data_IF_601063350687
#
_entry.id   IF_601063350687
#
_cell.length_a   1.000
_cell.length_b   1.000
_cell.length_c   1.000
_cell.angle_alpha   90.00
_cell.angle_beta   90.00
_cell.angle_gamma   90.00
#
_symmetry.space_group_name_H-M   'P 1'
#
loop_
_entity.id
_entity.type
_entity.pdbx_description
1 polymer ?
#
# COMPACT_ATOMS: atom_id res chain seq x y z
N UNK A 1 -5.36 39.36 -6.06
CA UNK A 1 -3.86 39.13 -5.37
C UNK A 1 -2.54 39.31 -5.95
N UNK A 2 -3.41 39.42 -7.35
CA UNK A 2 -1.92 40.02 -8.14
C UNK A 2 -1.19 41.71 -7.67
N UNK A 3 -2.44 42.41 -7.91
CA UNK A 3 -2.29 43.59 -7.79
C UNK A 3 -1.86 44.43 -6.14
N UNK A 4 -2.08 43.52 -5.32
CA UNK A 4 -1.66 43.00 -3.63
C UNK A 4 -0.12 43.18 -3.60
N UNK A 5 0.31 41.89 -4.37
CA UNK A 5 1.55 41.68 -4.34
C UNK A 5 2.78 42.70 -4.97
N UNK A 6 2.31 43.10 -6.12
CA UNK A 6 2.69 44.34 -6.73
C UNK A 6 3.24 45.35 -5.78
N UNK A 7 1.88 46.03 -5.13
CA UNK A 7 1.81 46.77 -4.44
C UNK A 7 3.01 46.40 -2.68
N UNK A 8 3.00 45.24 -2.69
CA UNK A 8 3.30 45.26 -1.58
C UNK A 8 5.22 44.86 -2.04
N UNK A 9 5.27 44.22 -3.36
CA UNK A 9 7.11 44.28 -3.92
C UNK A 9 7.24 45.91 -3.85
N UNK A 10 6.42 46.94 -3.98
CA UNK A 10 6.77 48.35 -3.76
C UNK A 10 7.95 48.50 -2.28
N UNK A 11 7.49 47.81 -1.78
CA UNK A 11 7.09 48.39 -0.11
C UNK A 11 8.11 47.47 1.13
N UNK A 12 8.72 46.58 0.08
CA UNK A 12 9.79 45.24 0.26
C UNK A 12 11.32 46.32 1.14
N UNK A 13 11.69 47.18 0.34
CA UNK A 13 12.83 47.86 0.69
C UNK A 13 13.24 49.29 1.23
N UNK A 14 11.48 49.87 1.33
CA UNK A 14 11.37 51.01 2.15
C UNK A 14 11.68 50.92 3.02
N UNK A 15 12.42 51.33 4.12
CA UNK A 15 12.88 51.47 5.37
C UNK A 15 12.07 52.19 6.19
N UNK A 16 11.14 53.15 6.09
CA UNK A 16 10.43 53.99 6.24
C UNK A 16 9.46 53.49 7.30
N UNK A 17 9.28 54.05 9.25
CA UNK A 17 8.36 53.39 9.49
C UNK A 17 7.12 53.37 9.00
N UNK A 18 6.10 54.10 8.13
CA UNK A 18 4.94 53.78 7.56
C UNK A 18 5.37 52.83 5.90
N UNK A 19 6.50 52.90 5.47
CA UNK A 19 6.85 51.75 4.44
C UNK A 19 6.48 50.08 4.96
N UNK A 20 7.32 50.24 6.27
CA UNK A 20 7.13 48.57 7.13
C UNK A 20 5.72 48.43 7.71
N UNK A 21 5.11 49.55 7.79
CA UNK A 21 3.46 49.18 8.40
C UNK A 21 2.71 48.61 7.01
N UNK A 22 3.05 49.28 5.66
CA UNK A 22 2.44 48.91 4.81
C UNK A 22 2.20 47.68 4.12
N UNK A 23 4.00 47.62 4.02
CA UNK A 23 3.95 46.01 4.32
C UNK A 23 3.68 45.13 4.63
N UNK A 24 4.10 44.98 6.55
CA UNK A 24 3.36 43.97 7.24
C UNK A 24 1.78 44.06 6.88
N UNK A 25 0.91 45.16 6.48
CA UNK A 25 -0.69 44.77 6.25
C UNK A 25 -1.12 44.28 5.39
N UNK A 26 -0.18 44.54 4.07
CA UNK A 26 -0.07 43.83 2.34
C UNK A 26 0.23 42.61 2.55
N UNK A 27 1.19 42.40 3.26
CA UNK A 27 1.53 40.89 3.87
C UNK A 27 0.57 40.09 4.53
N UNK A 28 -0.28 40.63 5.63
CA UNK A 28 -1.22 40.17 6.18
C UNK A 28 -2.28 39.66 5.68
N UNK A 29 -2.71 40.38 4.51
CA UNK A 29 -4.05 40.38 3.42
C UNK A 29 -3.28 39.37 2.71
N UNK A 30 -2.57 39.60 1.77
CA UNK A 30 -2.40 38.26 1.16
C UNK A 30 -1.75 36.64 1.78
N UNK A 31 -1.62 36.75 2.76
CA UNK A 31 -1.30 35.77 3.29
C UNK A 31 -3.19 34.85 3.69
N UNK A 32 -3.87 35.73 4.47
CA UNK A 32 -4.98 35.89 4.86
C UNK A 32 -5.66 34.96 2.85
N UNK A 33 -5.98 35.90 2.00
CA UNK A 33 -6.32 35.44 0.65
C UNK A 33 -5.55 34.22 1.07
N UNK A 34 -4.25 33.98 1.05
CA UNK A 34 -4.06 32.39 0.17
C UNK A 34 -4.21 31.64 0.89
N UNK A 35 -4.88 31.77 2.74
CA UNK A 35 -4.88 30.84 3.11
C UNK A 35 -6.43 30.49 3.03
N UNK A 36 -7.03 31.35 2.83
CA UNK A 36 -8.69 31.23 2.29
C UNK A 36 -8.82 30.13 1.40
N UNK A 37 -7.93 30.88 0.11
CA UNK A 37 -8.27 30.00 -1.17
C UNK A 37 -7.82 28.71 -1.24
N UNK A 38 -6.73 28.06 0.14
CA UNK A 38 -6.07 26.93 0.03
C UNK A 38 -7.13 26.07 0.61
N UNK A 39 -7.55 27.35 1.99
CA UNK A 39 -9.29 26.33 2.37
C UNK A 39 -9.81 25.92 1.95
N UNK A 40 -10.68 26.60 1.05
CA UNK A 40 -11.76 26.40 0.37
C UNK A 40 -11.22 25.02 -1.04
N UNK A 41 -9.98 25.15 -1.45
CA UNK A 41 -9.69 24.29 -2.38
C UNK A 41 -9.43 22.79 -1.59
N UNK A 42 -9.41 22.44 -0.28
CA UNK A 42 -9.45 21.69 0.10
C UNK A 42 -10.77 20.71 0.75
N UNK A 43 -11.44 22.05 0.96
CA UNK A 43 -13.00 21.91 1.35
C UNK A 43 -13.56 21.06 0.32
N UNK A 44 -13.35 21.76 -1.26
CA UNK A 44 -13.86 21.29 -2.06
C UNK A 44 -13.13 19.65 -2.53
N UNK A 45 -12.16 19.59 -2.61
CA UNK A 45 -11.69 18.14 -2.51
C UNK A 45 -12.10 16.78 -1.28
N UNK A 46 -12.34 17.68 -0.43
CA UNK A 46 -12.64 16.92 0.77
C UNK A 46 -14.29 16.38 0.28
N UNK A 47 -15.27 17.67 -0.02
CA UNK A 47 -16.58 17.28 -0.42
C UNK A 47 -16.23 16.11 -1.59
N UNK A 48 -15.63 16.35 -2.94
CA UNK A 48 -15.47 15.12 -4.03
C UNK A 48 -15.60 14.02 -3.08
N UNK A 49 -14.27 13.75 -2.37
CA UNK A 49 -14.06 12.76 -1.91
C UNK A 49 -15.10 11.67 -1.22
N UNK A 50 -16.11 12.98 -0.27
CA UNK A 50 -16.75 11.90 0.80
C UNK A 50 -18.39 11.91 -0.26
N UNK A 51 -18.60 12.27 -1.27
CA UNK A 51 -19.48 12.65 -2.25
C UNK A 51 -19.36 11.27 -3.48
N UNK A 52 -17.94 10.60 -3.37
CA UNK A 52 -17.13 9.43 -4.31
C UNK A 52 -17.69 8.12 -3.16
N UNK A 53 -17.32 8.57 -1.89
CA UNK A 53 -17.27 7.26 -0.67
C UNK A 53 -19.07 6.97 -0.60
N UNK A 54 -19.69 8.33 -0.68
CA UNK A 54 -21.13 7.86 -0.38
C UNK A 54 -21.84 6.90 -1.60
N UNK A 55 -21.37 7.82 -2.80
CA UNK A 55 -21.66 6.61 -3.98
C UNK A 55 -21.27 5.32 -3.96
N UNK A 56 -20.19 5.16 -2.96
CA UNK A 56 -19.83 3.71 -3.16
C UNK A 56 -18.60 3.28 -4.18
N UNK A 57 -18.02 4.13 -4.45
CA UNK A 57 -16.98 4.45 -6.16
C UNK A 57 -15.68 4.50 -5.33
N UNK A 58 -15.28 3.25 -4.42
CA UNK A 58 -13.91 3.61 -3.67
C UNK A 58 -12.95 3.47 -4.81
N UNK A 59 -13.14 2.95 -6.00
CA UNK A 59 -12.04 2.76 -6.92
C UNK A 59 -11.71 4.89 -7.58
N UNK A 60 -12.24 5.53 -7.37
CA UNK A 60 -12.50 6.59 -7.69
C UNK A 60 -11.92 7.05 -6.58
N UNK A 61 -12.27 7.01 -5.41
CA UNK A 61 -11.99 7.32 -3.96
C UNK A 61 -10.44 7.24 -4.54
N UNK A 62 -9.74 5.99 -4.34
CA UNK A 62 -8.48 5.72 -4.19
C UNK A 62 -7.55 6.31 -5.78
N UNK A 63 -8.11 6.76 -6.98
CA UNK A 63 -7.69 7.36 -7.77
C UNK A 63 -7.39 9.07 -7.44
N UNK A 64 -8.29 9.64 -6.91
CA UNK A 64 -7.80 10.94 -6.41
C UNK A 64 -7.11 11.56 -5.79
N UNK A 65 -7.35 10.31 -4.49
CA UNK A 65 -6.34 10.09 -3.58
C UNK A 65 -5.21 10.16 -3.58
N UNK A 66 -4.45 9.26 -4.79
CA UNK A 66 -3.55 8.86 -5.37
C UNK A 66 -2.86 10.43 -6.25
N UNK A 67 -3.99 10.69 -7.20
CA UNK A 67 -3.77 12.03 -7.65
C UNK A 67 -3.25 13.50 -7.15
N UNK A 68 -4.03 13.90 -5.56
CA UNK A 68 -3.71 14.42 -4.73
C UNK A 68 -2.69 14.15 -4.13
N UNK A 69 -2.05 12.94 -3.79
CA UNK A 69 -0.63 12.52 -3.55
C UNK A 69 0.38 12.52 -4.09
N UNK A 70 0.44 12.04 -5.85
CA UNK A 70 1.50 12.29 -6.20
C UNK A 70 1.55 13.50 -6.64
N UNK A 71 2.92 13.68 -5.76
CA UNK A 71 3.25 14.67 -6.71
C UNK A 71 3.85 15.14 -8.34
N UNK A 72 3.68 16.08 -8.57
CA UNK A 72 4.03 15.43 -9.93
C UNK A 72 5.90 15.52 -9.73
N UNK A 73 6.09 14.26 -10.34
CA UNK A 73 7.57 13.91 -10.16
C UNK A 73 7.99 14.64 -11.20
N UNK A 74 8.82 15.59 -10.73
CA UNK A 74 9.36 16.40 -11.54
C UNK A 74 10.78 16.46 -11.37
N UNK A 75 11.23 15.14 -10.91
CA UNK A 75 13.00 14.12 -11.26
C UNK A 75 12.77 13.21 -11.94
N UNK A 76 13.11 13.19 -12.60
CA UNK A 76 13.51 11.78 -13.55
C UNK A 76 14.33 11.33 -12.53
N UNK A 77 14.35 9.89 -11.87
CA UNK A 77 14.67 8.98 -11.22
C UNK A 77 16.17 8.83 -11.87
N UNK A 78 17.58 9.87 -11.76
CA UNK A 78 18.86 9.50 -12.34
C UNK A 78 18.96 7.83 -11.48
N UNK A 79 19.06 6.77 -12.42
CA UNK A 79 19.44 5.77 -11.81
C UNK A 79 21.25 5.67 -12.29
N UNK A 80 21.99 5.88 -11.32
CA UNK A 80 23.45 5.82 -11.10
C UNK A 80 23.71 4.36 -10.80
N UNK A 81 24.79 3.75 -10.92
CA UNK A 81 25.42 2.45 -10.71
C UNK A 81 27.12 2.65 -10.38
N UNK A 82 27.69 2.42 -9.28
CA UNK A 82 29.32 2.40 -9.21
C UNK A 82 29.80 1.24 -10.00
N UNK A 83 31.22 1.72 -10.95
CA UNK A 83 31.74 0.75 -11.37
C UNK A 83 32.12 0.43 -10.55
N UNK A 84 33.28 -0.86 -10.98
CA UNK A 84 34.13 -1.88 -9.75
C UNK A 84 35.23 -0.97 -9.59
N UNK A 85 35.28 0.22 -10.19
CA UNK A 85 36.62 0.93 -9.32
C UNK A 85 36.20 2.10 -8.57
N UNK A 86 35.18 2.09 -8.07
CA UNK A 86 33.72 3.01 -7.81
C UNK A 86 33.45 4.34 -8.04
N UNK A 87 34.03 4.35 -9.52
CA UNK A 87 33.61 5.64 -10.44
C UNK A 87 31.67 5.30 -10.46
N UNK A 88 30.98 6.71 -9.91
CA UNK A 88 29.61 6.92 -10.22
C UNK A 88 29.28 6.68 -12.05
N UNK A 89 28.53 5.71 -12.29
CA UNK A 89 27.96 5.63 -13.57
C UNK A 89 26.72 6.25 -13.84
N UNK A 90 25.98 7.20 -14.92
CA UNK A 90 24.85 7.57 -14.88
C UNK A 90 24.64 7.62 -16.33
N UNK A 91 25.31 6.67 -17.43
CA UNK A 91 24.87 6.65 -18.98
C UNK A 91 24.15 5.18 -18.60
N UNK A 92 22.87 5.33 -19.82
CA UNK A 92 22.10 3.72 -19.17
C UNK A 92 23.27 2.35 -20.17
N UNK A 93 23.86 2.91 -20.78
CA UNK A 93 24.84 1.66 -21.40
C UNK A 93 25.96 1.25 -20.30
N UNK A 94 26.29 2.23 -19.92
CA UNK A 94 27.79 2.09 -19.09
C UNK A 94 27.01 0.96 -17.62
N UNK A 95 25.59 1.56 -16.97
CA UNK A 95 25.00 1.22 -16.28
C UNK A 95 24.80 -0.69 -16.44
N UNK A 96 24.15 -1.26 -17.84
CA UNK A 96 24.14 -2.22 -18.21
C UNK A 96 25.08 -2.69 -18.56
N UNK A 97 26.15 -2.51 -19.19
CA UNK A 97 27.40 -3.07 -18.95
C UNK A 97 27.91 -3.55 -17.64
N UNK A 98 27.81 -2.37 -16.81
CA UNK A 98 28.27 -2.82 -15.25
C UNK A 98 27.67 -4.35 -14.52
N UNK A 99 25.82 -4.06 -14.39
CA UNK A 99 25.44 -5.26 -14.22
C UNK A 99 26.12 -6.39 -14.91
N UNK A 100 25.88 -6.56 -16.43
CA UNK A 100 26.29 -7.79 -16.92
C UNK A 100 27.65 -7.90 -16.40
N UNK A 101 28.43 -7.38 -16.09
CA UNK A 101 29.83 -7.98 -15.41
C UNK A 101 29.82 -8.14 -13.70
N UNK A 102 28.76 -7.86 -13.40
CA UNK A 102 28.35 -8.09 -11.90
C UNK A 102 27.96 -9.68 -11.68
N UNK A 103 26.90 -9.65 -13.11
CA UNK A 103 26.23 -10.91 -13.04
C UNK A 103 27.49 -11.83 -13.06
N UNK A 104 28.19 -11.85 -14.24
CA UNK A 104 29.24 -12.65 -14.48
C UNK A 104 30.33 -13.14 -13.30
N UNK A 105 30.69 -12.46 -12.87
CA UNK A 105 31.49 -12.28 -11.55
C UNK A 105 30.44 -13.22 -10.63
N UNK A 106 29.53 -12.89 -10.17
CA UNK A 106 28.65 -13.81 -9.37
C UNK A 106 28.28 -14.99 -9.13
N UNK A 107 28.68 -15.32 -10.60
CA UNK A 107 28.38 -17.17 -11.14
C UNK A 107 29.63 -17.44 -11.71
N UNK A 108 30.54 -16.68 -11.83
CA UNK A 108 32.06 -16.98 -11.99
C UNK A 108 32.32 -18.19 -10.93
N UNK A 109 32.26 -17.58 -9.49
CA UNK A 109 32.96 -18.45 -8.46
C UNK A 109 32.45 -20.16 -8.55
N UNK A 110 33.54 -20.73 -8.74
CA UNK A 110 33.42 -22.15 -8.54
C UNK A 110 33.42 -22.62 -7.02
N UNK A 111 33.03 -21.84 -6.05
CA UNK A 111 32.32 -22.19 -4.79
C UNK A 111 30.87 -22.98 -4.87
N UNK A 112 30.85 -23.76 -5.97
CA UNK A 112 29.58 -24.65 -5.89
C UNK A 112 29.63 -26.02 -5.49
N UNK A 113 29.15 -26.68 -4.62
CA UNK A 113 29.05 -27.87 -3.78
C UNK A 113 28.78 -28.96 -5.03
N UNK A 114 29.29 -29.99 -5.78
CA UNK A 114 29.15 -30.43 -6.55
C UNK A 114 27.78 -31.21 -6.06
N UNK A 115 27.47 -31.79 -4.88
CA UNK A 115 26.72 -32.00 -4.31
C UNK A 115 26.06 -31.95 -2.66
N UNK A 116 24.82 -31.50 -3.27
CA UNK A 116 24.06 -30.81 -1.88
C UNK A 116 23.55 -31.48 -1.33
N UNK A 117 23.64 -32.48 -0.22
CA UNK A 117 22.67 -33.74 0.51
C UNK A 117 21.33 -33.18 0.75
N UNK A 118 20.27 -34.06 -0.42
CA UNK A 118 19.12 -34.04 -0.29
C UNK A 118 18.56 -34.66 0.58
N UNK A 119 17.86 -34.17 1.90
CA UNK A 119 16.59 -34.77 2.15
C UNK A 119 15.84 -35.03 1.15
N UNK A 120 15.44 -36.66 1.12
CA UNK A 120 14.55 -37.51 0.09
C UNK A 120 12.94 -36.80 0.66
N UNK A 121 12.18 -35.86 -0.16
CA UNK A 121 10.85 -35.72 -0.16
C UNK A 121 10.17 -36.64 -0.63
N UNK A 122 9.30 -37.49 0.90
CA UNK A 122 8.42 -38.47 0.65
C UNK A 122 7.61 -38.80 -0.91
N UNK A 123 7.42 -39.34 -1.26
CA UNK A 123 6.98 -39.78 -2.58
C UNK A 123 5.23 -39.30 -2.50
N UNK A 124 5.10 -37.98 -3.53
CA UNK A 124 3.95 -37.61 -3.63
C UNK A 124 3.23 -38.37 -4.47
N UNK A 125 1.91 -38.73 -4.44
CA UNK A 125 1.25 -39.91 -4.76
C UNK A 125 0.94 -39.41 -6.31
N UNK A 126 1.23 -40.73 -7.05
CA UNK A 126 1.50 -40.52 -8.38
C UNK A 126 -0.14 -39.92 -9.33
N UNK A 127 -0.75 -39.72 -8.74
CA UNK A 127 -2.18 -39.77 -9.04
C UNK A 127 -2.84 -38.55 -8.61
N UNK A 128 -1.97 -37.37 -8.06
CA UNK A 128 -2.27 -35.88 -8.49
C UNK A 128 -1.09 -35.12 -9.15
N UNK A 129 -0.13 -36.19 -9.97
CA UNK A 129 0.56 -35.87 -11.32
C UNK A 129 -0.21 -35.40 -12.45
N UNK A 130 -0.49 -33.99 -12.80
CA UNK A 130 -1.33 -33.48 -13.81
C UNK A 130 -0.71 -33.83 -15.09
N UNK A 131 -1.46 -33.61 -16.06
CA UNK A 131 -0.64 -34.14 -17.81
C UNK A 131 0.87 -33.36 -17.66
N UNK A 132 1.91 -33.73 -18.32
CA UNK A 132 2.95 -33.24 -18.18
C UNK A 132 2.74 -31.77 -19.73
N UNK A 133 2.71 -30.87 -19.06
CA UNK A 133 2.97 -29.39 -19.68
C UNK A 133 3.69 -29.68 -21.17
N UNK A 134 3.33 -28.60 -22.47
CA UNK A 134 3.27 -29.06 -23.66
C UNK A 134 4.13 -27.86 -23.99
N UNK A 135 5.07 -28.07 -24.66
CA UNK A 135 6.11 -27.04 -25.17
C UNK A 135 4.72 -26.20 -26.16
N UNK A 136 3.98 -26.43 -26.60
CA UNK A 136 2.60 -25.85 -27.00
C UNK A 136 2.02 -24.85 -26.34
N UNK A 137 1.76 -25.33 -24.80
CA UNK A 137 0.99 -24.75 -24.39
C UNK A 137 1.81 -23.93 -23.29
N UNK A 138 3.07 -23.64 -23.46
CA UNK A 138 3.80 -22.44 -22.69
C UNK A 138 4.39 -21.75 -23.94
N UNK A 139 4.10 -21.60 -25.77
CA UNK A 139 4.02 -20.86 -26.44
C UNK A 139 2.50 -19.90 -26.46
N UNK A 140 1.27 -21.12 -26.34
CA UNK A 140 0.26 -20.17 -25.93
C UNK A 140 0.29 -19.53 -24.97
N UNK A 141 0.51 -19.67 -23.67
CA UNK A 141 0.62 -19.23 -22.62
C UNK A 141 1.42 -17.64 -22.56
N UNK A 142 2.26 -17.43 -23.17
CA UNK A 142 3.13 -16.32 -23.66
C UNK A 142 2.76 -15.60 -24.82
N UNK A 143 2.13 -16.13 -25.58
CA UNK A 143 1.15 -15.14 -26.57
C UNK A 143 0.48 -14.41 -26.54
N UNK A 144 -0.20 -15.19 -25.64
CA UNK A 144 -1.51 -14.38 -24.75
C UNK A 144 -1.38 -13.98 -23.52
N UNK A 145 -0.01 -13.24 -23.06
CA UNK A 145 0.38 -12.35 -22.01
C UNK A 145 -0.07 -10.67 -23.00
N UNK A 146 -0.14 -10.49 -21.78
CA UNK A 146 -0.60 -8.86 -22.05
C UNK A 146 0.27 -7.92 -21.72
N UNK A 147 0.90 -7.36 -22.46
CA UNK A 147 1.67 -5.85 -22.45
C UNK A 147 1.43 -4.87 -21.47
N UNK A 148 2.76 -4.17 -21.02
CA UNK A 148 2.18 -2.77 -19.88
C UNK A 148 1.59 -2.99 -18.59
N UNK A 149 1.47 -4.40 -18.58
CA UNK A 149 1.46 -5.06 -16.60
C UNK A 149 2.74 -4.97 -16.08
N UNK A 150 2.23 -4.65 -14.38
CA UNK A 150 2.65 -5.22 -13.49
C UNK A 150 3.74 -5.99 -13.24
N UNK A 151 4.91 -6.14 -13.46
CA UNK A 151 6.12 -7.41 -13.35
C UNK A 151 5.76 -8.35 -12.66
N UNK A 152 5.96 -9.44 -12.61
CA UNK A 152 5.78 -10.97 -11.75
C UNK A 152 5.85 -10.84 -10.33
N UNK A 153 6.37 -11.57 -9.86
CA UNK A 153 7.43 -12.43 -8.60
C UNK A 153 8.72 -12.45 -8.82
N UNK A 154 9.00 -12.69 -10.55
CA UNK A 154 10.51 -13.18 -11.19
C UNK A 154 11.17 -11.53 -11.54
N UNK A 155 9.81 -10.47 -11.09
CA UNK A 155 10.75 -8.96 -11.81
C UNK A 155 11.11 -8.84 -13.47
N UNK A 156 10.46 -9.89 -13.92
CA UNK A 156 10.53 -10.12 -15.42
C UNK A 156 9.53 -9.24 -16.23
N UNK A 157 9.46 -8.37 -17.24
CA UNK A 157 8.44 -7.74 -17.68
C UNK A 157 7.74 -8.85 -18.82
N UNK A 158 6.52 -8.85 -19.34
CA UNK A 158 5.94 -9.67 -20.26
C UNK A 158 6.52 -9.71 -21.50
N UNK A 159 6.83 -8.26 -21.92
CA UNK A 159 7.55 -7.84 -23.02
C UNK A 159 9.11 -9.16 -23.45
N UNK A 160 9.99 -8.83 -22.08
CA UNK A 160 10.99 -9.95 -22.23
C UNK A 160 10.81 -11.06 -22.69
N UNK A 161 9.88 -11.76 -22.40
CA UNK A 161 9.19 -13.34 -22.57
C UNK A 161 8.77 -13.22 -23.88
N UNK A 162 8.12 -12.28 -24.53
CA UNK A 162 8.02 -12.15 -25.76
C UNK A 162 9.20 -11.92 -26.73
N UNK A 163 10.28 -11.07 -26.02
CA UNK A 163 11.09 -10.84 -27.00
C UNK A 163 12.32 -12.02 -27.16
N UNK A 164 12.41 -12.77 -26.63
CA UNK A 164 13.18 -14.01 -26.23
C UNK A 164 13.05 -15.34 -27.77
N UNK A 165 11.95 -14.90 -28.12
CA UNK A 165 11.69 -15.31 -29.30
C UNK A 165 11.65 -17.17 -29.27
N UNK A 166 11.05 -17.80 -30.60
CA UNK A 166 11.34 -19.26 -30.70
C UNK A 166 12.58 -19.94 -30.33
N UNK A 167 13.63 -19.83 -30.62
CA UNK A 167 15.03 -20.28 -30.14
C UNK A 167 15.19 -19.93 -28.57
N UNK A 168 15.60 -18.80 -27.98
CA UNK A 168 15.51 -19.07 -26.72
C UNK A 168 13.96 -19.46 -25.17
N UNK A 169 13.01 -19.58 -26.80
CA UNK A 169 12.39 -20.92 -25.72
C UNK A 169 12.68 -22.11 -25.75
N UNK A 170 13.27 -22.74 -26.82
CA UNK A 170 13.87 -23.76 -27.16
C UNK A 170 15.08 -24.29 -26.27
N UNK A 171 15.30 -23.16 -25.51
CA UNK A 171 16.61 -23.31 -24.16
C UNK A 171 16.09 -23.55 -23.37
N UNK A 172 15.00 -22.70 -23.22
CA UNK A 172 13.98 -23.10 -21.80
C UNK A 172 13.09 -24.23 -21.42
N UNK A 173 13.14 -25.08 -22.40
CA UNK A 173 12.24 -26.31 -22.10
C UNK A 173 13.40 -27.19 -22.07
N UNK A 174 14.85 -27.02 -22.74
CA UNK A 174 15.67 -27.97 -22.16
C UNK A 174 16.47 -27.72 -20.78
N UNK A 175 16.16 -27.01 -19.92
CA UNK A 175 16.40 -26.65 -18.94
C UNK A 175 16.76 -27.44 -17.81
N UNK A 176 17.72 -27.94 -17.07
CA UNK A 176 17.86 -28.58 -16.15
C UNK A 176 16.93 -28.32 -14.96
N UNK A 177 16.69 -29.38 -14.61
CA UNK A 177 16.20 -29.62 -13.07
C UNK A 177 16.22 -28.91 -11.80
N UNK A 178 17.64 -28.53 -11.71
CA UNK A 178 17.71 -27.37 -10.50
C UNK A 178 17.16 -26.24 -10.91
N UNK A 179 16.93 -25.60 -12.08
CA UNK A 179 16.47 -24.39 -11.99
C UNK A 179 14.56 -24.20 -11.64
N UNK A 180 13.84 -25.22 -11.68
CA UNK A 180 12.92 -25.37 -10.77
C UNK A 180 12.81 -25.34 -9.69
N UNK A 181 14.11 -25.82 -8.88
CA UNK A 181 14.61 -25.47 -7.48
C UNK A 181 14.92 -23.79 -7.37
N UNK A 182 15.59 -23.34 -8.04
CA UNK A 182 15.80 -21.61 -8.13
C UNK A 182 14.27 -20.60 -8.20
N UNK A 183 13.45 -21.30 -9.61
CA UNK A 183 12.37 -20.57 -9.52
C UNK A 183 11.39 -20.85 -8.18
N UNK A 184 11.15 -22.10 -7.56
CA UNK A 184 11.17 -22.58 -6.33
C UNK A 184 11.17 -21.53 -5.28
N UNK A 185 12.66 -21.08 -4.92
CA UNK A 185 13.28 -20.23 -4.25
C UNK A 185 13.10 -18.84 -4.51
N UNK A 186 12.72 -18.20 -5.70
CA UNK A 186 12.55 -17.19 -5.32
C UNK A 186 10.83 -17.09 -5.27
N UNK A 187 10.09 -17.78 -5.34
CA UNK A 187 9.01 -18.64 -4.89
C UNK A 187 8.77 -18.31 -3.39
N UNK A 188 10.35 -18.86 -2.85
CA UNK A 188 10.14 -18.74 -1.71
C UNK A 188 10.48 -17.54 -0.64
N UNK A 189 10.27 -16.12 -1.32
CA UNK A 189 9.88 -14.83 -0.87
C UNK A 189 9.17 -15.07 0.17
N UNK A 190 9.16 -15.27 1.07
CA UNK A 190 7.84 -15.34 2.44
C UNK A 190 6.55 -13.97 2.18
N UNK A 191 6.67 -13.06 1.14
CA UNK A 191 5.91 -12.20 0.96
C UNK A 191 5.61 -11.62 -0.60
N UNK A 192 4.50 -11.71 -0.82
CA UNK A 192 4.48 -11.61 -2.47
C UNK A 192 3.63 -9.92 -2.48
N UNK A 193 3.55 -9.48 -3.54
CA UNK A 193 2.48 -8.33 -4.07
C UNK A 193 1.43 -8.50 -4.60
N UNK A 194 0.10 -7.92 -4.21
CA UNK A 194 -1.03 -8.60 -5.11
C UNK A 194 -1.43 -7.23 -5.43
N UNK A 195 -2.30 -7.06 -6.52
CA UNK A 195 -2.88 -5.53 -6.29
C UNK A 195 -2.53 -4.31 -5.53
N UNK A 196 -1.07 -4.28 -4.99
CA UNK A 196 -0.66 -3.41 -4.39
C UNK A 196 -0.84 -3.55 -2.37
N UNK A 197 -1.32 -4.88 -2.19
CA UNK A 197 -1.46 -5.42 -1.19
C UNK A 197 -0.33 -6.82 -0.88
N UNK A 198 -0.03 -6.15 0.40
CA UNK A 198 1.44 -7.79 0.59
C UNK A 198 0.82 -8.69 1.50
N UNK A 199 0.86 -10.11 0.63
CA UNK A 199 0.63 -11.33 1.26
C UNK A 199 1.84 -11.84 1.60
N UNK A 200 1.88 -12.87 3.32
CA UNK A 200 2.89 -13.18 3.36
C UNK A 200 2.35 -14.94 3.59
N UNK A 201 3.35 -15.60 3.32
CA UNK A 201 2.82 -17.11 3.15
C UNK A 201 2.49 -17.81 4.44
N UNK A 202 2.69 -16.89 5.77
CA UNK A 202 2.19 -17.46 7.10
C UNK A 202 0.77 -16.85 7.12
N UNK A 203 -0.11 -16.32 6.37
CA UNK A 203 -1.23 -15.10 5.99
C UNK A 203 -1.59 -14.18 7.21
N UNK A 204 -0.61 -13.97 7.56
CA UNK A 204 -0.14 -12.98 8.93
C UNK A 204 -0.79 -11.04 8.00
N UNK A 205 -1.31 -10.53 8.40
CA UNK A 205 -1.70 -9.06 7.76
C UNK A 205 -0.96 -8.44 9.06
N UNK A 206 0.42 -8.65 9.36
CA UNK A 206 1.02 -7.56 10.39
C UNK A 206 2.10 -6.83 9.33
N UNK A 207 2.49 -7.52 8.19
CA UNK A 207 3.52 -7.06 7.22
C UNK A 207 2.87 -5.52 6.70
N UNK A 208 1.38 -6.15 6.20
CA UNK A 208 0.16 -5.41 5.45
C UNK A 208 0.41 -4.25 6.43
N UNK A 209 -0.31 -4.21 7.51
CA UNK A 209 -1.11 -3.45 8.47
C UNK A 209 0.67 -2.58 8.30
N UNK A 210 2.00 -2.74 8.68
CA UNK A 210 3.08 -1.97 8.63
C UNK A 210 2.87 -1.07 7.93
N UNK A 211 2.95 -1.60 6.37
CA UNK A 211 3.47 -1.12 5.25
C UNK A 211 2.85 -0.37 5.18
N UNK A 212 1.15 -0.10 5.05
CA UNK A 212 -0.11 0.87 5.26
C UNK A 212 0.24 1.97 6.26
N UNK A 213 0.96 1.34 7.68
CA UNK A 213 0.79 2.27 8.40
C UNK A 213 2.41 3.60 7.85
N UNK A 214 3.11 2.60 7.43
CA UNK A 214 4.48 3.24 6.90
C UNK A 214 3.66 4.52 5.51
N UNK A 215 3.06 4.18 4.82
CA UNK A 215 2.87 4.66 3.86
C UNK A 215 1.72 5.84 4.15
N UNK A 216 0.53 5.74 4.99
CA UNK A 216 -0.17 6.71 5.63
C UNK A 216 0.63 8.32 6.28
N UNK A 217 1.97 7.43 7.04
CA UNK A 217 2.95 8.46 7.52
C UNK A 217 3.74 9.06 6.87
N UNK A 218 3.83 8.40 5.60
CA UNK A 218 5.25 9.27 4.63
C UNK A 218 3.86 10.04 4.12
N UNK A 219 2.28 10.00 3.53
CA UNK A 219 1.53 10.90 3.14
C UNK A 219 0.95 11.82 3.88
N UNK A 220 1.04 11.63 5.45
CA UNK A 220 1.07 13.10 6.71
C UNK A 220 2.45 13.61 6.24
N UNK A 221 3.49 13.03 6.44
CA UNK A 221 4.68 13.94 6.26
C UNK A 221 5.10 14.67 5.25
N UNK A 222 4.65 14.13 3.84
CA UNK A 222 4.59 15.47 2.84
C UNK A 222 3.81 16.34 2.62
N UNK A 223 2.16 16.33 3.22
CA UNK A 223 1.70 17.48 3.48
C UNK A 223 1.96 18.14 4.51
N UNK A 224 3.12 18.93 4.79
CA UNK A 224 3.56 19.55 6.19
C UNK A 224 2.29 21.07 6.35
N UNK A 225 1.59 21.57 5.18
CA UNK A 225 0.39 22.09 5.42
C UNK A 225 -0.68 21.79 6.45
N UNK A 226 -0.91 20.63 6.87
CA UNK A 226 -1.55 20.03 7.91
C UNK A 226 -1.19 20.92 9.20
N UNK A 227 0.16 21.13 9.61
CA UNK A 227 0.67 21.76 10.39
C UNK A 227 0.75 23.17 10.80
N UNK A 228 0.08 23.51 9.68
CA UNK A 228 0.16 24.95 9.50
C UNK A 228 -0.93 25.30 10.31
N UNK A 229 -1.07 26.35 11.03
CA UNK A 229 -2.23 27.58 12.02
C UNK A 229 -3.43 27.87 10.69
N UNK A 230 -3.28 27.99 9.44
CA UNK A 230 -3.87 28.31 8.16
C UNK A 230 -5.72 27.70 8.38
N UNK A 231 -5.70 26.43 8.75
CA UNK A 231 -6.40 25.44 8.78
C UNK A 231 -7.29 25.26 9.84
N UNK A 232 -8.48 25.42 9.66
CA UNK A 232 -9.44 24.63 10.55
C UNK A 232 -8.93 23.67 11.55
N UNK A 233 -9.33 23.21 12.87
CA UNK A 233 -9.21 22.15 13.14
C UNK A 233 -10.65 20.94 12.03
N UNK A 234 -11.60 21.27 11.82
CA UNK A 234 -12.90 20.51 11.47
C UNK A 234 -11.65 19.93 10.34
N UNK A 235 -11.85 20.84 9.43
CA UNK A 235 -10.96 21.22 8.02
C UNK A 235 -10.16 19.48 8.42
N UNK A 236 -9.01 20.14 8.97
CA UNK A 236 -7.75 19.05 9.00
C UNK A 236 -8.57 17.99 9.74
N UNK A 237 -9.15 17.38 9.97
CA UNK A 237 -9.85 15.95 10.05
C UNK A 237 -10.22 15.84 9.23
N UNK A 238 -11.11 16.37 8.49
CA UNK A 238 -11.72 15.85 6.63
C UNK A 238 -10.45 15.60 5.88
N UNK A 239 -9.78 16.49 5.83
CA UNK A 239 -8.02 15.58 4.87
C UNK A 239 -7.77 14.50 5.46
N UNK A 240 -7.86 14.59 6.87
CA UNK A 240 -6.89 13.03 7.41
C UNK A 240 -8.00 12.10 7.16
N UNK A 241 -9.12 12.19 7.20
CA UNK A 241 -10.36 10.93 6.86
C UNK A 241 -10.44 11.15 5.60
N UNK A 242 -10.23 11.97 4.64
CA UNK A 242 -10.66 11.19 3.42
C UNK A 242 -9.03 10.88 2.50
N UNK A 243 -7.91 11.84 2.61
CA UNK A 243 -6.69 11.14 2.08
C UNK A 243 -5.57 10.51 2.81
N UNK A 244 -5.67 11.05 4.53
CA UNK A 244 -4.70 9.82 5.18
C UNK A 244 -5.44 8.28 5.25
N UNK A 245 -6.61 8.46 5.70
CA UNK A 245 -7.25 7.07 6.25
C UNK A 245 -7.71 6.11 5.20
N UNK A 246 -7.42 7.09 3.98
CA UNK A 246 -7.97 6.24 2.61
C UNK A 246 -6.72 5.20 2.41
N UNK A 247 -5.76 6.04 2.33
CA UNK A 247 -4.12 5.70 2.13
C UNK A 247 -4.03 4.39 3.06
N UNK A 248 -4.68 4.45 4.49
CA UNK A 248 -4.08 3.62 5.28
C UNK A 248 -5.14 1.91 5.35
N UNK A 249 -6.64 2.45 4.65
CA UNK A 249 -7.50 1.50 4.56
C UNK A 249 -7.47 0.71 3.75
N UNK A 250 -6.95 0.97 2.84
CA UNK A 250 -6.64 0.32 1.41
C UNK A 250 -6.50 -1.72 1.56
N UNK A 251 -7.62 -1.65 1.57
CA UNK A 251 -7.28 -3.45 1.49
C UNK A 251 -7.75 -3.77 3.33
N UNK A 252 -8.57 -2.85 3.91
CA UNK A 252 -8.44 -3.37 5.22
C UNK A 252 -9.77 -3.92 5.39
N UNK A 253 -10.89 -4.38 4.49
CA UNK A 253 -11.84 -5.05 3.99
C UNK A 253 -11.47 -6.97 4.96
N UNK A 254 -9.82 -7.06 4.01
CA UNK A 254 -9.24 -8.59 4.38
C UNK A 254 -8.26 -8.71 5.62
N UNK A 255 -8.44 -7.52 6.33
CA UNK A 255 -7.67 -7.89 7.71
C UNK A 255 -8.31 -8.75 8.58
N UNK A 256 -7.45 -9.88 8.87
CA UNK A 256 -7.48 -10.72 10.13
C UNK A 256 -7.43 -9.74 11.29
N UNK A 257 -7.50 -8.85 12.32
CA UNK A 257 -6.98 -8.12 13.27
C UNK A 257 -7.11 -8.93 14.49
N UNK A 258 -6.00 -9.12 15.06
CA UNK A 258 -5.65 -9.54 16.47
C UNK A 258 -5.39 -8.21 17.53
N UNK A 259 -5.45 -8.71 19.04
CA UNK A 259 -5.25 -7.49 19.66
C UNK A 259 -4.23 -6.14 19.86
N UNK A 260 -2.84 -6.97 19.21
CA UNK A 260 -1.71 -6.72 18.55
C UNK A 260 -1.83 -5.45 17.60
N UNK A 261 -2.38 -6.02 16.27
CA UNK A 261 -2.70 -5.32 14.87
C UNK A 261 -3.41 -3.96 15.51
N UNK A 262 -4.54 -4.43 16.33
CA UNK A 262 -5.70 -3.19 16.92
C UNK A 262 -4.89 -1.83 17.27
N UNK A 263 -3.83 -2.45 18.60
CA UNK A 263 -3.37 -1.73 19.21
C UNK A 263 -2.22 -1.06 18.53
N UNK A 264 -1.75 -1.34 17.27
CA UNK A 264 -0.76 -0.57 16.20
C UNK A 264 -1.70 0.18 15.48
N UNK A 265 -2.68 0.01 15.08
CA UNK A 265 -3.52 1.00 14.54
C UNK A 265 -4.02 2.11 15.19
N UNK A 266 -4.48 1.67 16.77
CA UNK A 266 -5.46 2.89 17.50
C UNK A 266 -3.67 4.00 17.86
N UNK A 267 -2.71 2.91 17.94
CA UNK A 267 -1.21 3.99 18.16
C UNK A 267 -0.63 5.13 17.13
N UNK A 268 -1.72 4.45 15.29
CA UNK A 268 -1.52 5.28 14.58
C UNK A 268 -1.89 6.60 14.44
N UNK A 269 -3.25 5.75 14.56
CA UNK A 269 -4.60 7.38 14.57
C UNK A 269 -3.97 7.71 16.38
N UNK A 270 -3.73 8.05 16.89
CA UNK A 270 -3.00 8.76 18.15
C UNK A 270 -2.55 9.77 17.98
N UNK A 271 -1.19 8.97 17.15
CA UNK A 271 0.14 9.79 16.45
C UNK A 271 -0.26 10.65 15.22
N UNK A 272 -1.17 10.59 15.00
CA UNK A 272 -2.11 11.60 13.56
C UNK A 272 -2.60 12.34 14.29
N UNK A 273 -3.10 12.36 15.17
CA UNK A 273 -3.80 13.49 15.42
C UNK A 273 -3.39 13.89 16.86
N UNK A 274 -2.34 13.54 17.71
CA UNK A 274 -1.14 14.26 17.91
C UNK A 274 -0.56 15.39 17.30
N UNK A 275 0.10 14.87 16.04
CA UNK A 275 0.20 15.62 15.12
C UNK A 275 -0.12 16.66 14.77
N UNK A 276 -1.17 17.05 14.22
CA UNK A 276 -2.00 17.85 13.83
C UNK A 276 -2.19 18.22 14.81
N UNK A 277 -2.43 18.27 16.00
CA UNK A 277 -3.18 18.96 17.08
C UNK A 277 -1.55 19.67 17.81
N UNK A 278 -0.52 19.29 17.23
CA UNK A 278 0.76 19.87 17.59
C UNK A 278 0.82 19.58 19.52
N UNK A 279 0.20 18.52 19.78
CA UNK A 279 0.53 18.23 21.51
C UNK A 279 2.22 17.44 21.18
N UNK A 280 3.49 18.34 22.26
CA UNK A 280 4.55 17.68 21.98
C UNK A 280 4.50 16.49 23.42
N UNK A 281 5.30 15.78 23.58
CA UNK A 281 5.45 15.10 24.60
C UNK A 281 5.95 15.43 26.09
N UNK A 282 6.26 16.95 25.78
CA UNK A 282 6.50 17.76 27.12
C UNK A 282 5.08 18.28 27.61
N UNK A 283 3.79 18.30 26.64
CA UNK A 283 2.85 18.75 27.59
C UNK A 283 1.89 17.64 28.20
N UNK A 284 2.38 16.51 28.35
CA UNK A 284 2.00 15.71 29.50
C UNK A 284 0.31 15.06 29.03
N UNK A 285 -0.21 15.65 28.28
CA UNK A 285 -1.86 15.68 27.52
C UNK A 285 -2.04 13.84 27.51
N UNK A 286 -2.77 13.14 28.05
CA UNK A 286 -3.25 12.10 28.58
C UNK A 286 -4.01 11.70 26.76
N UNK A 287 -3.78 10.22 26.56
CA UNK A 287 -4.69 9.69 25.36
C UNK A 287 -6.55 10.04 25.24
N UNK A 288 -6.79 10.25 26.35
CA UNK A 288 -8.36 10.30 26.39
C UNK A 288 -8.77 11.63 25.98
N UNK A 289 -7.87 12.98 26.68
CA UNK A 289 -8.04 14.40 26.32
C UNK A 289 -8.06 14.20 24.45
N UNK A 290 -7.35 13.91 24.07
CA UNK A 290 -7.01 14.03 22.76
C UNK A 290 -8.36 13.02 22.20
N UNK A 291 -8.87 11.89 22.56
CA UNK A 291 -9.49 11.07 21.65
C UNK A 291 -11.08 11.85 22.45
N UNK A 292 -11.56 12.74 23.15
CA UNK A 292 -12.50 13.63 23.71
C UNK A 292 -12.78 14.40 22.48
N UNK A 293 -11.62 15.18 22.30
CA UNK A 293 -11.47 16.22 20.93
C UNK A 293 -12.20 15.43 19.53
N UNK A 294 -11.87 14.66 19.07
CA UNK A 294 -12.13 13.90 18.30
C UNK A 294 -12.81 12.86 17.18
N UNK A 295 -13.17 11.56 18.75
CA UNK A 295 -13.74 10.97 18.78
C UNK A 295 -13.02 9.71 17.96
N UNK A 296 -13.07 8.56 18.75
CA UNK A 296 -12.33 6.89 18.36
C UNK A 296 -13.62 6.89 16.64
N UNK A 297 -12.63 6.48 15.68
CA UNK A 297 -13.36 6.16 14.71
C UNK A 297 -12.29 5.49 13.18
N UNK A 298 -11.17 5.35 13.53
CA UNK A 298 -10.26 4.42 12.47
C UNK A 298 -10.92 2.63 12.88
N UNK A 299 -10.66 2.52 13.86
CA UNK A 299 -11.18 0.65 13.83
C UNK A 299 -12.70 0.40 13.56
N UNK A 300 -13.22 1.77 14.18
CA UNK A 300 -14.58 1.16 13.98
C UNK A 300 -15.13 1.25 12.29
N UNK A 301 -14.45 2.19 11.88
CA UNK A 301 -14.59 2.33 10.62
C UNK A 301 -13.86 1.03 9.43
N UNK A 302 -12.68 0.60 9.89
CA UNK A 302 -12.43 -0.99 9.44
C UNK A 302 -13.32 -2.01 9.57
N UNK A 303 -14.05 -2.13 11.20
CA UNK A 303 -14.70 -3.08 11.52
C UNK A 303 -16.80 -2.75 10.35
N UNK A 304 -16.54 -1.73 10.31
CA UNK A 304 -17.70 -1.45 8.74
C UNK A 304 -18.19 -1.61 7.67
N UNK A 305 -16.26 -1.27 7.59
CA UNK A 305 -16.17 -2.10 5.64
C UNK A 305 -15.99 -3.45 5.82
N UNK A 306 -15.35 -4.05 6.97
CA UNK A 306 -15.35 -5.48 6.79
C UNK A 306 -16.99 -6.19 6.95
N UNK A 307 -17.21 -5.36 7.88
CA UNK A 307 -19.16 -5.88 7.80
C UNK A 307 -19.72 -6.00 6.54
N UNK A 308 -19.35 -4.70 6.10
CA UNK A 308 -20.36 -4.82 4.49
C UNK A 308 -20.00 -5.41 3.31
N UNK A 309 -18.18 -5.62 3.17
CA UNK A 309 -17.54 -6.66 2.23
C UNK A 309 -18.23 -7.81 2.84
N UNK A 310 -18.35 -8.59 3.88
CA UNK A 310 -18.39 -9.54 4.46
C UNK A 310 -20.53 -9.87 4.09
N UNK A 311 -21.12 -9.28 4.19
CA UNK A 311 -22.46 -9.03 3.37
C UNK A 311 -22.25 -9.07 2.12
N UNK A 312 -21.60 -8.44 1.43
CA UNK A 312 -21.44 -8.56 -0.14
C UNK A 312 -21.14 -9.77 -0.59
N UNK A 313 -20.29 -10.18 -0.04
CA UNK A 313 -19.55 -12.20 -0.17
C UNK A 313 -20.20 -12.77 -0.29
N UNK A 314 -21.30 -12.85 0.89
CA UNK A 314 -22.14 -13.78 1.45
C UNK A 314 -23.21 -13.73 0.85
N UNK A 315 -23.99 -12.58 0.32
CA UNK A 315 -24.93 -12.78 -0.75
C UNK A 315 -24.48 -12.80 -2.24
N UNK A 316 -23.27 -13.40 -3.09
CA UNK A 316 -22.73 -14.13 -3.73
C UNK A 316 -22.63 -15.53 -3.81
N UNK A 317 -23.26 -16.56 -4.08
CA UNK A 317 -22.88 -18.13 -4.20
C UNK A 317 -22.04 -18.30 -5.04
N UNK A 318 -20.48 -17.60 -4.49
CA UNK A 318 -19.44 -18.20 -5.21
C UNK A 318 -18.41 -19.02 -4.57
N UNK A 319 -16.95 -19.05 -5.20
CA UNK A 319 -15.97 -19.91 -4.46
C UNK A 319 -15.52 -18.91 -3.20
N UNK A 320 -15.62 -17.83 -2.57
CA UNK A 320 -15.61 -17.08 -1.73
C UNK A 320 -15.91 -17.43 -0.54
N UNK A 321 -17.85 -17.43 -0.94
CA UNK A 321 -18.41 -17.88 0.34
C UNK A 321 -18.17 -20.12 1.15
N UNK A 322 -17.53 -20.45 -0.08
CA UNK A 322 -16.77 -21.78 0.25
C UNK A 322 -15.69 -21.92 0.68
N UNK A 323 -14.85 -20.94 0.66
CA UNK A 323 -13.65 -20.44 1.37
C UNK A 323 -13.79 -19.74 2.52
N UNK A 324 -14.80 -19.16 2.69
CA UNK A 324 -15.35 -18.81 4.10
C UNK A 324 -15.39 -19.51 4.75
N UNK A 325 -16.68 -20.42 4.49
CA UNK A 325 -16.88 -21.32 5.00
C UNK A 325 -16.89 -22.62 5.24
N UNK A 326 -16.06 -23.34 4.19
CA UNK A 326 -15.24 -23.88 3.78
C UNK A 326 -14.74 -24.94 5.16
N UNK A 327 -14.74 -26.16 5.50
CA UNK A 327 -14.02 -26.64 6.51
C UNK A 327 -13.08 -27.47 5.79
N UNK A 328 -11.62 -27.23 5.52
CA UNK A 328 -10.81 -28.52 5.88
C UNK A 328 -11.21 -29.94 6.31
N UNK A 329 -10.95 -30.98 5.89
CA UNK A 329 -10.85 -32.05 6.70
C UNK A 329 -9.87 -32.04 7.38
N UNK A 330 -9.66 -32.88 8.60
CA UNK A 330 -8.67 -32.93 9.99
C UNK A 330 -8.92 -31.87 11.02
N UNK A 331 -8.36 -32.20 12.02
CA UNK A 331 -8.08 -31.71 13.04
C UNK A 331 -7.52 -30.35 13.19
N UNK A 332 -7.75 -29.41 13.58
CA UNK A 332 -6.58 -28.25 14.01
C UNK A 332 -5.72 -28.44 15.18
N UNK A 333 -4.36 -28.57 14.94
CA UNK A 333 -3.53 -28.46 16.40
C UNK A 333 -4.08 -27.94 17.39
N UNK A 334 -3.67 -28.53 18.52
CA UNK A 334 -3.73 -28.11 19.69
C UNK A 334 -2.65 -26.68 20.06
N UNK A 335 -3.35 -26.30 21.20
CA UNK A 335 -2.62 -24.34 20.96
C UNK A 335 -3.39 -23.71 21.16
N UNK A 336 -2.55 -22.28 20.16
CA UNK A 336 -3.03 -20.70 20.10
C UNK A 336 -3.01 -20.79 18.92
N UNK A 337 -4.55 -20.79 18.65
CA UNK A 337 -5.41 -21.13 17.18
C UNK A 337 -5.32 -19.70 16.58
N UNK A 338 -4.80 -20.03 15.09
CA UNK A 338 -4.70 -18.82 14.29
C UNK A 338 -6.47 -18.08 13.88
N UNK A 339 -6.32 -16.68 14.19
CA UNK A 339 -7.66 -16.23 13.81
C UNK A 339 -8.11 -16.05 12.81
N UNK A 340 -9.38 -16.73 11.75
CA UNK A 340 -9.32 -16.08 10.94
C UNK A 340 -10.63 -15.19 10.87
N UNK A 341 -11.12 -14.29 9.65
CA UNK A 341 -11.86 -13.24 9.86
C UNK A 341 -13.53 -13.34 10.87
N UNK A 342 -13.61 -14.78 10.30
CA UNK A 342 -14.47 -15.35 10.87
C UNK A 342 -14.82 -15.45 12.32
N UNK A 343 -13.58 -16.10 12.87
CA UNK A 343 -13.47 -15.71 14.15
C UNK A 343 -13.26 -14.23 15.08
N UNK A 344 -12.83 -13.60 14.24
CA UNK A 344 -12.49 -12.35 14.92
C UNK A 344 -13.89 -11.26 14.56
N UNK A 345 -15.19 -11.73 13.74
CA UNK A 345 -16.02 -11.15 13.56
C UNK A 345 -16.81 -12.09 14.54
N UNK A 346 -16.76 -12.86 14.82
CA UNK A 346 -17.92 -14.16 15.94
C UNK A 346 -17.18 -13.69 17.32
N UNK A 347 -15.94 -12.85 17.68
CA UNK A 347 -15.48 -12.31 19.05
C UNK A 347 -16.04 -10.98 19.40
N UNK A 348 -16.19 -10.28 18.25
CA UNK A 348 -17.10 -9.15 18.27
C UNK A 348 -18.51 -8.95 18.67
N UNK A 349 -19.21 -10.07 17.18
CA UNK A 349 -20.79 -9.99 17.59
C UNK A 349 -21.65 -10.87 18.49
N UNK A 350 -20.62 -11.83 18.70
CA UNK A 350 -20.91 -12.85 19.57
C UNK A 350 -21.46 -14.16 18.81
N UNK A 351 -22.09 -14.19 17.14
CA UNK A 351 -22.47 -15.13 16.33
C UNK A 351 -21.95 -14.33 15.02
N UNK A 352 -21.53 -15.48 14.09
CA UNK A 352 -21.81 -15.90 13.01
C UNK A 352 -22.92 -15.38 12.23
N UNK A 353 -24.10 -16.28 12.78
CA UNK A 353 -25.46 -16.72 12.15
C UNK A 353 -25.72 -15.12 11.99
N UNK A 354 -26.08 -14.25 13.43
CA UNK A 354 -26.48 -13.22 13.32
C UNK A 354 -26.03 -11.90 12.30
N UNK A 355 -24.35 -12.40 12.11
CA UNK A 355 -23.95 -11.39 10.74
C UNK A 355 -24.35 -11.97 9.54
N UNK A 356 -24.82 -13.23 8.76
CA UNK A 356 -25.18 -13.80 7.65
C UNK A 356 -26.74 -13.30 7.49
N UNK A 357 -27.43 -13.51 8.54
CA UNK A 357 -28.48 -13.18 8.60
C UNK A 357 -29.16 -11.68 7.94
N UNK A 358 -28.37 -11.18 8.94
CA UNK A 358 -28.36 -9.26 8.60
C UNK A 358 -27.64 -9.22 7.00
N UNK A 359 -26.81 -9.84 6.76
CA UNK A 359 -26.12 -9.75 5.08
C UNK A 359 -27.13 -10.50 4.15
N UNK A 360 -27.65 -11.72 4.38
CA UNK A 360 -28.81 -11.72 3.36
C UNK A 360 -30.20 -11.06 3.48
N UNK A 361 -30.00 -10.15 4.66
CA UNK A 361 -31.64 -9.99 4.80
C UNK A 361 -31.69 -8.12 4.70
N UNK A 362 -30.64 -7.70 3.98
CA UNK A 362 -30.66 -6.21 3.29
C UNK A 362 -30.41 -5.41 4.84
N UNK A 363 -30.00 -5.88 5.87
CA UNK A 363 -29.85 -5.09 7.06
C UNK A 363 -28.44 -4.34 7.24
N UNK A 364 -27.51 -4.55 7.06
CA UNK A 364 -26.02 -4.31 6.86
C UNK A 364 -25.22 -2.94 6.42
#
# INVERSE_FOLDING_TARGET
>A
MLDKMEKRRKWKNVNTVQGRMMYRKLNNELRRETDKARSSWWEFHCNELEDLERMGRSDLVYAKVNELSKEKREGKKQDSVLSKDGILLTEANDINSRWKEYIEDLYASGERPDELPLELEEEVDEDDRGPDILKEEILQAIDHLTDGKSEGADGVPAEMWKVLGAEGLKALVDWPEDWMKVILRVLTNRQFSYLGSILTQDGYCDVEIKSRIARAKDTFSKRKELLTKSFSLPLKKRIIKTVIWSTLLYGAETWAMRKEEISRIESCEMWLWRKTMKILWSDKVSNEVVLRRIERSLVDTIRRRQKAWLGHTLRHRELLVLMLEGRVEGKRPPGRRRCGILDDVKRVEGSYERVKRRGEGRML
#
